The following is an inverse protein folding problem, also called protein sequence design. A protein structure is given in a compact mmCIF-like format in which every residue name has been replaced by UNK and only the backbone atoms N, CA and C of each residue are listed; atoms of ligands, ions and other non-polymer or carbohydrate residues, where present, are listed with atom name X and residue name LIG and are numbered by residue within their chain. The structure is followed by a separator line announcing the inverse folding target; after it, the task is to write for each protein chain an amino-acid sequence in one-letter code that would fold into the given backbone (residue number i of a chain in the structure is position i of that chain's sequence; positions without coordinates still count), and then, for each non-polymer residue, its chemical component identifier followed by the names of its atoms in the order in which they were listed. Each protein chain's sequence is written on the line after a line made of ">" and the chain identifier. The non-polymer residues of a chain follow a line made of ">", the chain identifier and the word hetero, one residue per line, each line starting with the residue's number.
data_IF_879634146190
#
_entry.id   IF_879634146190
#
_cell.length_a   1.000
_cell.length_b   1.000
_cell.length_c   1.000
_cell.angle_alpha   90.00
_cell.angle_beta   90.00
_cell.angle_gamma   90.00
#
_symmetry.space_group_name_H-M   'P 1'
#
loop_
_entity.id
_entity.type
_entity.pdbx_description
1 polymer ?
#
# COMPACT_ATOMS: atom_id res chain seq x y z
N UNK A 1 19.49 -35.25 10.27
CA UNK A 1 19.55 -34.46 8.89
C UNK A 1 18.41 -35.15 7.71
N UNK A 2 18.02 -34.31 7.26
CA UNK A 2 16.79 -34.42 5.86
C UNK A 2 15.94 -33.40 6.07
N UNK A 3 16.52 -31.86 6.34
CA UNK A 3 15.45 -31.01 5.85
C UNK A 3 14.80 -30.85 4.07
N UNK A 4 13.66 -31.44 4.72
CA UNK A 4 12.70 -31.20 3.44
C UNK A 4 12.42 -29.62 2.42
N UNK A 5 13.71 -29.57 1.43
CA UNK A 5 13.60 -27.78 1.27
C UNK A 5 11.79 -27.90 0.45
N UNK A 6 11.36 -27.15 0.75
CA UNK A 6 9.87 -27.14 -0.14
C UNK A 6 9.89 -25.72 -0.96
N UNK A 7 10.32 -26.17 -2.16
CA UNK A 7 10.26 -25.12 -3.61
C UNK A 7 9.05 -24.58 -3.94
N UNK A 8 8.86 -22.98 -3.10
CA UNK A 8 7.65 -22.04 -3.15
C UNK A 8 7.80 -21.88 -4.56
N UNK A 9 8.41 -22.01 -5.13
CA UNK A 9 8.88 -21.47 -6.50
C UNK A 9 7.67 -21.87 -7.69
N UNK A 10 6.97 -22.66 -7.65
CA UNK A 10 6.00 -23.21 -8.08
C UNK A 10 4.60 -23.04 -7.98
N UNK A 11 3.78 -22.50 -6.96
CA UNK A 11 2.58 -21.96 -6.61
C UNK A 11 2.48 -20.51 -6.91
N UNK A 12 3.07 -19.95 -7.45
CA UNK A 12 3.00 -18.39 -8.10
C UNK A 12 2.33 -18.86 -9.69
N UNK A 13 0.67 -18.89 -9.17
CA UNK A 13 -0.32 -18.92 -10.84
C UNK A 13 0.77 -18.07 -11.65
N UNK A 14 0.33 -17.93 -12.87
CA UNK A 14 0.77 -17.36 -13.84
C UNK A 14 -0.40 -15.81 -13.73
N UNK A 15 0.00 -14.62 -13.48
CA UNK A 15 -0.56 -13.79 -13.54
C UNK A 15 -1.91 -14.28 -15.26
N UNK A 16 -3.07 -13.76 -14.76
CA UNK A 16 -3.60 -13.74 -15.83
C UNK A 16 -3.49 -12.61 -16.92
N UNK A 17 -2.90 -12.75 -18.34
CA UNK A 17 -3.58 -12.04 -19.27
C UNK A 17 -4.29 -10.99 -18.89
N UNK A 18 -3.62 -9.61 -18.91
CA UNK A 18 -4.58 -8.25 -19.00
C UNK A 18 -5.99 -8.52 -19.74
N UNK A 19 -6.95 -9.29 -19.91
CA UNK A 19 -8.06 -8.81 -20.60
C UNK A 19 -8.67 -7.34 -20.17
N UNK A 20 -8.83 -6.71 -21.23
CA UNK A 20 -9.77 -5.59 -21.02
C UNK A 20 -10.70 -4.99 -20.27
N UNK A 21 -10.25 -5.15 -19.05
CA UNK A 21 -10.96 -4.28 -17.59
C UNK A 21 -9.51 -3.28 -17.06
N UNK A 22 -8.27 -3.65 -17.69
CA UNK A 22 -7.27 -2.66 -16.74
C UNK A 22 -7.57 -1.45 -17.44
N UNK A 23 -8.34 -0.63 -17.94
CA UNK A 23 -8.69 1.05 -18.00
C UNK A 23 -9.41 0.98 -17.33
N UNK A 24 -10.90 0.18 -17.00
CA UNK A 24 -11.75 0.22 -15.82
C UNK A 24 -11.41 0.20 -14.91
N UNK A 25 -10.90 -0.29 -14.18
CA UNK A 25 -9.89 -0.48 -12.98
C UNK A 25 -8.96 1.25 -12.88
N UNK A 26 -8.40 1.03 -13.61
CA UNK A 26 -7.19 2.65 -13.25
C UNK A 26 -8.52 3.59 -13.33
N UNK A 27 -8.66 3.73 -14.47
CA UNK A 27 -10.18 4.56 -13.87
C UNK A 27 -10.11 5.06 -11.96
N UNK A 28 -10.86 3.54 -12.24
CA UNK A 28 -11.42 3.23 -11.00
C UNK A 28 -10.45 4.36 -9.77
N UNK A 29 -9.39 3.52 -10.08
CA UNK A 29 -8.06 4.04 -8.45
C UNK A 29 -7.68 5.91 -8.94
N UNK A 30 -7.78 6.52 -10.47
CA UNK A 30 -7.81 7.45 -10.76
C UNK A 30 -8.72 8.11 -9.56
N UNK A 31 -9.98 7.83 -10.20
CA UNK A 31 -11.28 8.50 -9.26
C UNK A 31 -11.33 8.31 -7.53
N UNK A 32 -10.81 7.23 -7.16
CA UNK A 32 -10.44 7.17 -5.80
C UNK A 32 -9.21 7.87 -4.99
N UNK A 33 -8.59 8.64 -5.76
CA UNK A 33 -7.20 9.49 -5.61
C UNK A 33 -7.95 11.03 -5.98
N UNK A 34 -8.29 10.93 -6.62
CA UNK A 34 -9.30 12.38 -7.17
C UNK A 34 -9.91 12.57 -6.08
N UNK A 35 -10.83 12.20 -5.60
CA UNK A 35 -12.05 12.26 -4.58
C UNK A 35 -11.04 12.47 -3.24
N UNK A 36 -9.67 11.87 -3.07
CA UNK A 36 -8.84 12.00 -1.85
C UNK A 36 -8.02 13.42 -2.05
N UNK A 37 -7.89 13.63 -3.11
CA UNK A 37 -7.29 15.44 -3.43
C UNK A 37 -8.33 16.19 -3.19
N UNK A 38 -9.59 16.16 -3.80
CA UNK A 38 -10.48 16.82 -3.45
C UNK A 38 -11.09 17.15 -1.80
N UNK A 39 -10.79 15.96 -1.08
CA UNK A 39 -11.14 16.39 0.20
C UNK A 39 -10.13 16.91 0.99
N UNK A 40 -8.78 16.27 0.71
CA UNK A 40 -7.58 17.02 1.35
C UNK A 40 -7.36 18.74 1.25
N UNK A 41 -7.92 18.72 0.03
CA UNK A 41 -7.98 20.32 -0.61
C UNK A 41 -8.64 21.02 0.15
N UNK A 42 -9.97 20.33 0.37
CA UNK A 42 -11.18 20.99 0.97
C UNK A 42 -10.83 21.34 2.52
N UNK A 43 -10.00 20.08 3.26
CA UNK A 43 -9.76 20.29 4.72
C UNK A 43 -8.84 21.13 5.03
N UNK A 44 -7.57 21.29 3.55
CA UNK A 44 -6.49 22.14 3.84
C UNK A 44 -6.81 23.66 4.08
N UNK A 45 -7.82 23.92 3.03
CA UNK A 45 -8.45 25.46 3.03
C UNK A 45 -9.05 26.17 4.09
N UNK A 46 -9.79 25.09 5.14
CA UNK A 46 -10.82 24.84 6.21
C UNK A 46 -9.64 25.16 7.40
N UNK A 47 -8.96 24.92 7.26
CA UNK A 47 -7.93 24.50 8.90
C UNK A 47 -6.70 25.73 8.44
N UNK A 48 -6.16 26.25 7.25
CA UNK A 48 -5.54 26.90 6.82
C UNK A 48 -4.72 27.99 7.94
N UNK A 49 -5.60 28.34 8.62
CA UNK A 49 -5.42 29.75 9.48
C UNK A 49 -5.03 28.72 11.63
N UNK A 50 -5.55 27.70 11.20
CA UNK A 50 -4.77 26.80 12.70
C UNK A 50 -3.74 26.86 12.70
N UNK A 51 -2.93 26.94 13.40
CA UNK A 51 -1.61 26.59 14.31
C UNK A 51 -1.63 24.81 14.54
N UNK A 52 -0.99 24.36 13.85
CA UNK A 52 -0.52 22.69 13.70
C UNK A 52 -0.53 21.99 13.18
N UNK A 53 0.39 21.21 12.66
CA UNK A 53 0.52 19.78 11.68
C UNK A 53 -0.81 19.29 12.15
N UNK A 54 -2.27 19.12 11.58
CA UNK A 54 -3.29 18.68 11.51
C UNK A 54 -2.87 17.26 10.19
N UNK A 55 -3.44 15.90 10.70
CA UNK A 55 -2.76 15.20 10.12
C UNK A 55 -4.46 14.74 8.88
N UNK A 56 -4.50 15.99 7.82
CA UNK A 56 -5.59 15.96 7.17
C UNK A 56 -6.17 14.95 6.42
N UNK A 57 -5.10 14.18 5.71
CA UNK A 57 -5.14 12.68 4.88
C UNK A 57 -5.55 12.48 6.21
N UNK A 58 -5.63 12.03 7.19
CA UNK A 58 -6.62 10.80 8.19
C UNK A 58 -7.83 11.35 9.01
N UNK A 59 -8.53 12.70 8.31
CA UNK A 59 -9.64 12.71 8.49
C UNK A 59 -10.16 12.88 7.01
N UNK A 60 -9.30 12.95 5.74
CA UNK A 60 -10.15 12.33 4.35
C UNK A 60 -10.45 10.77 4.53
N UNK A 61 -9.28 9.80 5.34
CA UNK A 61 -9.23 8.43 5.20
C UNK A 61 -10.80 8.28 6.17
N UNK A 62 -11.15 8.81 7.66
CA UNK A 62 -12.10 8.91 7.31
C UNK A 62 -13.87 9.28 6.91
N UNK A 63 -13.49 9.91 6.14
CA UNK A 63 -14.38 10.28 5.11
C UNK A 63 -14.50 9.60 3.99
N UNK A 64 -13.69 9.15 3.51
CA UNK A 64 -13.54 8.13 2.24
C UNK A 64 -14.03 6.90 2.60
N UNK A 65 -14.04 6.20 3.99
CA UNK A 65 -14.30 5.06 4.77
C UNK A 65 -15.88 5.25 4.85
N UNK A 66 -16.02 6.49 5.48
CA UNK A 66 -18.01 7.00 5.79
C UNK A 66 -19.03 6.82 4.38
N UNK A 67 -18.21 7.45 3.66
CA UNK A 67 -18.69 7.08 2.35
C UNK A 67 -18.80 6.06 1.41
N UNK A 68 -18.10 5.32 2.34
CA UNK A 68 -17.70 4.23 0.74
C UNK A 68 -16.97 4.11 -0.12
N UNK A 69 -16.26 4.93 -0.76
CA UNK A 69 -15.78 5.40 -1.75
C UNK A 69 -15.29 4.70 -2.07
N UNK A 70 -14.04 4.01 -1.29
CA UNK A 70 -12.88 2.77 -1.60
C UNK A 70 -14.03 1.71 -1.05
N UNK A 71 -13.74 0.85 -2.16
CA UNK A 71 -14.04 -1.32 -1.78
C UNK A 71 -12.48 -1.47 -1.22
N UNK A 72 -11.66 -1.39 -0.95
CA UNK A 72 -10.37 -1.75 -0.35
C UNK A 72 -10.21 -1.60 0.81
N UNK A 73 -10.80 -0.27 1.59
CA UNK A 73 -10.85 -0.29 3.08
C UNK A 73 -11.38 -1.29 3.95
N UNK A 74 -10.62 -1.68 4.90
CA UNK A 74 -11.77 -3.11 5.60
C UNK A 74 -11.32 -4.36 5.28
N UNK A 75 -10.80 -4.12 3.39
CA UNK A 75 -10.39 -5.88 3.20
C UNK A 75 -9.39 -6.54 3.69
N UNK A 76 -8.94 -7.41 3.11
CA UNK A 76 -7.79 -8.69 3.85
C UNK A 76 -6.33 -7.81 2.52
N UNK A 77 -5.44 -8.19 2.78
CA UNK A 77 -4.59 -7.66 2.23
C UNK A 77 -4.75 -8.88 0.43
N UNK A 78 -3.92 -7.89 -0.58
CA UNK A 78 -4.07 -8.39 -1.81
C UNK A 78 -2.69 -8.83 -2.20
N UNK A 79 -2.30 -10.50 -2.48
CA UNK A 79 -0.74 -10.75 -2.92
C UNK A 79 -0.90 -10.52 -4.04
N UNK A 80 -0.22 -10.02 -4.27
CA UNK A 80 1.10 -9.53 -6.20
C UNK A 80 -0.02 -8.16 -6.27
N UNK A 81 0.17 -8.16 -7.91
CA UNK A 81 -0.49 -6.72 -8.48
C UNK A 81 -2.00 -6.28 -7.93
N UNK A 82 -2.12 -5.11 -7.56
CA UNK A 82 -3.45 -4.25 -7.62
C UNK A 82 -4.14 -3.77 -8.87
N UNK A 83 -5.35 -4.59 -9.25
CA UNK A 83 -5.58 -3.94 -10.47
C UNK A 83 -5.51 -2.10 -10.91
N UNK A 84 -5.40 -1.88 -11.94
CA UNK A 84 -5.08 0.01 -12.20
C UNK A 84 -3.94 0.37 -11.17
N UNK A 85 -3.15 -0.33 -10.79
CA UNK A 85 -1.78 0.09 -10.09
C UNK A 85 -0.74 -0.07 -11.41
N UNK A 86 0.08 0.61 -11.62
CA UNK A 86 0.86 0.37 -12.16
C UNK A 86 2.70 1.15 -12.03
N UNK A 87 3.08 0.43 -12.36
CA UNK A 87 5.06 0.58 -11.62
C UNK A 87 5.42 1.95 -12.29
N UNK A 88 5.63 2.96 -11.27
CA UNK A 88 6.34 4.46 -11.65
C UNK A 88 5.00 5.29 -11.10
N UNK A 89 4.07 4.86 -10.55
CA UNK A 89 2.67 5.44 -10.29
C UNK A 89 3.07 6.23 -8.49
N UNK A 90 2.69 7.31 -8.24
CA UNK A 90 3.47 8.41 -7.59
C UNK A 90 2.38 8.56 -6.54
N UNK A 91 2.74 8.29 -5.32
CA UNK A 91 1.69 9.01 -4.31
C UNK A 91 2.31 9.49 -2.98
N UNK A 92 1.22 10.29 -2.72
CA UNK A 92 1.73 11.94 -1.61
C UNK A 92 1.74 10.98 -0.18
N UNK A 93 0.51 10.60 0.02
CA UNK A 93 0.37 9.89 1.52
C UNK A 93 0.01 8.73 1.41
N UNK A 94 0.80 8.21 2.83
CA UNK A 94 0.73 6.36 3.34
C UNK A 94 -1.13 6.17 3.05
N UNK A 95 -1.54 7.14 3.39
CA UNK A 95 -3.16 7.00 3.69
C UNK A 95 -3.54 6.51 2.03
N UNK A 96 -2.78 7.39 0.84
CA UNK A 96 -3.48 6.95 -0.74
C UNK A 96 -3.30 5.57 -0.97
N UNK A 97 -1.85 4.92 -0.72
CA UNK A 97 -1.93 3.71 -0.30
C UNK A 97 -2.59 2.99 -0.07
N UNK A 98 -3.29 3.09 1.32
CA UNK A 98 -4.34 2.41 1.98
C UNK A 98 -5.69 1.96 1.55
N UNK A 99 -6.14 3.55 0.74
CA UNK A 99 -7.41 3.56 0.16
C UNK A 99 -7.22 2.89 -1.27
N UNK A 100 -6.45 2.44 -1.61
CA UNK A 100 -6.38 1.81 -2.91
C UNK A 100 -5.53 0.22 -2.65
N UNK A 101 -5.52 -0.23 -1.22
CA UNK A 101 -5.32 -1.51 -0.94
C UNK A 101 -4.12 -1.78 -1.56
N UNK A 102 -2.70 -0.95 -1.84
CA UNK A 102 -1.88 -1.26 -1.87
C UNK A 102 -0.87 -1.60 -0.94
N UNK A 103 -0.86 -1.10 0.69
CA UNK A 103 -0.27 -0.58 1.69
C UNK A 103 -1.31 -0.45 2.66
N UNK A 104 -1.88 -1.56 3.47
CA UNK A 104 -3.21 -1.13 4.64
C UNK A 104 -2.30 -0.49 5.25
N UNK A 105 -0.93 -1.01 6.37
CA UNK A 105 -1.10 -0.21 7.28
C UNK A 105 -0.44 1.49 7.33
N UNK A 106 -1.15 2.47 8.10
CA UNK A 106 -0.57 3.56 7.72
C UNK A 106 0.73 4.49 8.13
N UNK A 107 1.68 3.55 8.99
CA UNK A 107 2.79 3.41 9.92
C UNK A 107 3.68 2.13 9.60
N UNK A 108 3.23 1.79 10.22
CA UNK A 108 4.45 0.16 10.08
C UNK A 108 4.41 0.30 7.53
N UNK A 109 6.01 -0.02 7.87
CA UNK A 109 7.16 -0.65 6.82
C UNK A 109 6.32 -1.51 6.02
N UNK A 110 5.89 -2.68 6.71
CA UNK A 110 5.10 -4.52 6.35
C UNK A 110 3.75 -3.90 6.22
N UNK A 111 3.09 -4.65 5.30
CA UNK A 111 1.87 -5.52 5.36
C UNK A 111 2.27 -6.75 4.93
N UNK A 112 0.95 -7.58 5.88
CA UNK A 112 1.14 -9.06 5.99
C UNK A 112 -0.12 -9.60 5.91
N UNK A 113 -0.56 -10.51 5.44
CA UNK A 113 -1.65 -11.78 5.25
C UNK A 113 -1.65 -13.22 5.86
N UNK A 114 -2.18 -13.57 6.87
CA UNK A 114 -2.39 -14.75 7.10
C UNK A 114 -2.99 -16.06 5.62
N UNK A 115 -2.34 -16.49 5.55
CA UNK A 115 -2.54 -17.78 4.67
C UNK A 115 -2.61 -19.01 5.07
N UNK A 116 -3.65 -19.89 5.27
CA UNK A 116 -3.34 -21.06 6.28
C UNK A 116 -2.51 -21.15 7.12
N UNK A 117 -1.42 -21.60 8.13
CA UNK A 117 -0.38 -21.70 9.20
C UNK A 117 0.77 -20.63 8.92
N UNK A 118 0.50 -20.22 8.01
CA UNK A 118 1.72 -18.81 7.57
C UNK A 118 1.16 -17.72 7.34
N UNK A 119 2.38 -16.51 7.93
CA UNK A 119 2.27 -14.90 7.46
C UNK A 119 3.27 -14.58 6.17
N UNK A 120 2.12 -14.01 5.40
CA UNK A 120 3.26 -13.98 3.68
C UNK A 120 3.06 -12.41 3.83
N UNK A 121 4.24 -11.33 3.48
CA UNK A 121 4.64 -10.09 3.34
C UNK A 121 3.75 -9.89 2.52
N UNK A 122 2.83 -9.00 2.19
CA UNK A 122 2.23 -8.14 0.62
C UNK A 122 2.79 -7.38 0.43
N UNK A 123 3.13 -6.70 1.13
CA UNK A 123 3.88 -5.39 0.67
C UNK A 123 4.65 -4.31 1.59
N UNK A 124 5.66 -3.82 0.94
CA UNK A 124 6.80 -3.06 1.86
C UNK A 124 6.82 -1.55 1.44
N UNK A 125 6.89 -0.68 2.48
CA UNK A 125 7.44 0.91 2.23
C UNK A 125 8.67 1.05 3.06
N UNK A 126 9.76 1.34 1.86
CA UNK A 126 10.90 1.55 1.92
C UNK A 126 11.38 3.59 2.07
N UNK A 127 10.91 3.86 3.31
CA UNK A 127 10.92 5.92 3.70
C UNK A 127 11.61 5.83 4.00
N UNK A 128 13.21 4.59 4.19
CA UNK A 128 14.37 5.69 4.89
C UNK A 128 14.69 5.63 6.66
N UNK A 129 13.53 5.20 6.99
CA UNK A 129 13.32 5.33 8.73
C UNK A 129 13.96 3.87 9.05
N UNK A 130 15.07 3.35 8.48
CA UNK A 130 15.96 2.31 8.76
C UNK A 130 17.06 2.97 7.39
N UNK A 131 18.12 1.60 7.75
CA UNK A 131 19.21 2.05 6.61
C UNK A 131 19.04 0.92 5.34
N UNK A 132 18.51 0.76 4.56
CA UNK A 132 17.92 0.18 3.31
C UNK A 132 18.96 0.83 2.14
N UNK A 133 19.68 -0.71 1.76
CA UNK A 133 20.45 -0.55 0.59
C UNK A 133 19.24 -0.88 -0.69
N UNK A 134 19.35 -0.68 -1.39
CA UNK A 134 19.46 -0.89 -3.05
C UNK A 134 20.68 -0.76 -3.87
N UNK A 135 21.16 -1.62 -4.30
CA UNK A 135 22.02 -2.53 -5.14
C UNK A 135 21.57 -2.72 -6.39
N UNK A 136 22.65 -2.72 -7.56
CA UNK A 136 22.36 -3.28 -8.59
C UNK A 136 21.42 -2.32 -9.26
N UNK A 137 21.52 -1.25 -9.52
CA UNK A 137 20.85 -0.15 -10.59
C UNK A 137 19.45 -0.30 -9.84
N UNK A 138 19.13 -0.66 -8.21
CA UNK A 138 17.47 -0.49 -7.70
C UNK A 138 16.80 -2.20 -8.45
N UNK A 139 17.62 -3.09 -8.96
CA UNK A 139 17.14 -4.42 -9.05
C UNK A 139 16.91 -5.19 -7.53
N UNK A 140 17.96 -5.12 -7.19
CA UNK A 140 18.38 -5.49 -5.77
C UNK A 140 17.86 -4.57 -4.52
N UNK A 141 17.04 -5.05 -3.90
CA UNK A 141 16.77 -4.20 -2.29
C UNK A 141 16.93 -5.17 -0.42
N UNK A 142 18.00 -4.77 -0.18
CA UNK A 142 17.96 -5.04 0.71
C UNK A 142 17.17 -4.26 2.33
N UNK A 143 15.99 -4.93 2.58
CA UNK A 143 14.74 -4.00 3.35
C UNK A 143 15.34 -4.84 4.90
N UNK A 144 15.14 -3.44 5.77
CA UNK A 144 15.65 -3.87 7.19
C UNK A 144 14.15 -4.21 7.73
N UNK A 145 14.27 -4.71 8.65
CA UNK A 145 12.72 -5.52 9.07
C UNK A 145 12.46 -4.91 10.15
N UNK A 146 11.36 -4.75 10.93
CA UNK A 146 10.03 -4.35 11.80
C UNK A 146 11.22 -4.79 13.03
N UNK A 147 11.75 -4.46 14.09
CA UNK A 147 11.59 -4.78 15.43
C UNK A 147 12.11 -3.72 16.34
N UNK A 148 12.22 -3.52 17.67
CA UNK A 148 12.49 -2.69 18.77
C UNK A 148 14.41 -2.53 18.60
N UNK A 149 14.75 -1.64 18.46
CA UNK A 149 15.93 -1.56 18.53
C UNK A 149 16.61 -1.16 20.05
N UNK A 150 16.00 -2.22 20.94
CA UNK A 150 16.65 -1.92 22.39
C UNK A 150 16.78 -3.40 23.01
N UNK A 151 18.03 -3.91 23.47
CA UNK A 151 18.62 -4.94 23.92
C UNK A 151 18.71 -4.52 25.29
#
# INVERSE_FOLDING_TARGET
>A
MGGSSRNYGNDIQPVPALNNGGSKDRNRIKEILRKFDEFYREAERKFMDQVGRKRFDLECLKIIKGKGISPYIGREAILGNIRGVEVGDKFQYRVELHIIGLHRPLQNGIDSMRRDNTVLATSIVASGGYVDYAMDNGEVLQYSGRGNLFC
#
